data_IF_397644417514
#
_entry.id   IF_397644417514
#
_cell.length_a   1.000
_cell.length_b   1.000
_cell.length_c   1.000
_cell.angle_alpha   90.00
_cell.angle_beta   90.00
_cell.angle_gamma   90.00
#
_symmetry.space_group_name_H-M   'P 1'
#
loop_
_entity.id
_entity.type
_entity.pdbx_description
1 polymer ?
#
# COMPACT_ATOMS: atom_id res chain seq x y z
N UNK A 1 20.15 -20.22 43.92
CA UNK A 1 19.31 -20.93 42.99
C UNK A 1 19.43 -22.63 43.11
N UNK A 2 18.49 -22.98 43.31
CA UNK A 2 18.96 -24.72 44.07
C UNK A 2 18.68 -25.58 42.00
N UNK A 3 19.87 -26.34 42.49
CA UNK A 3 20.23 -27.11 41.20
C UNK A 3 19.00 -27.69 40.50
N UNK A 4 17.26 -27.86 41.03
CA UNK A 4 16.25 -27.73 40.38
C UNK A 4 15.78 -27.22 39.74
N UNK A 5 16.29 -25.92 40.10
CA UNK A 5 15.71 -24.82 39.08
C UNK A 5 16.52 -24.90 38.04
N UNK A 6 17.85 -25.07 37.88
CA UNK A 6 18.91 -25.14 36.51
C UNK A 6 18.44 -26.30 36.02
N UNK A 7 18.00 -27.57 36.59
CA UNK A 7 17.53 -28.57 35.36
C UNK A 7 16.17 -28.53 34.83
N UNK A 8 15.18 -27.53 35.71
CA UNK A 8 14.12 -27.09 34.94
C UNK A 8 14.37 -25.75 33.37
N UNK A 9 15.68 -25.40 34.25
CA UNK A 9 15.92 -24.66 32.68
C UNK A 9 16.79 -24.79 31.83
N UNK A 10 16.77 -26.07 31.78
CA UNK A 10 17.65 -27.36 30.77
C UNK A 10 16.79 -27.70 30.08
N UNK A 11 16.03 -28.33 30.80
CA UNK A 11 14.92 -29.39 30.07
C UNK A 11 14.19 -29.17 28.92
N UNK A 12 13.90 -27.81 28.21
CA UNK A 12 13.31 -27.23 27.19
C UNK A 12 14.71 -27.10 26.37
N UNK A 13 15.87 -27.47 26.18
CA UNK A 13 16.93 -26.93 25.28
C UNK A 13 17.62 -28.62 25.19
N UNK A 14 16.99 -29.40 26.14
CA UNK A 14 17.16 -31.24 25.69
C UNK A 14 16.22 -31.95 25.02
N UNK A 15 14.96 -31.44 25.60
CA UNK A 15 13.65 -31.55 24.07
C UNK A 15 13.48 -30.47 23.42
N UNK A 16 13.01 -30.95 21.95
CA UNK A 16 12.58 -29.99 21.43
C UNK A 16 11.02 -29.34 22.17
N UNK A 17 11.37 -27.65 22.45
CA UNK A 17 10.39 -27.64 22.85
C UNK A 17 9.02 -26.92 21.97
N UNK A 18 7.92 -27.98 22.23
CA UNK A 18 6.41 -27.50 21.62
C UNK A 18 5.91 -26.44 21.99
N UNK A 19 6.16 -25.78 20.55
CA UNK A 19 5.56 -24.26 20.57
C UNK A 19 3.90 -24.38 20.90
N UNK A 20 3.23 -23.44 21.56
CA UNK A 20 1.76 -23.39 22.17
C UNK A 20 1.50 -22.66 21.26
N UNK A 21 -0.28 -23.40 21.55
CA UNK A 21 -1.28 -22.29 20.69
C UNK A 21 -1.49 -21.19 21.21
N UNK A 22 -1.03 -20.87 22.44
CA UNK A 22 -1.54 -19.94 23.35
C UNK A 22 -0.37 -19.04 23.00
N UNK A 23 1.20 -19.62 23.31
CA UNK A 23 2.14 -18.66 22.15
C UNK A 23 1.88 -18.15 20.98
N UNK A 24 1.46 -19.07 19.76
CA UNK A 24 1.37 -18.31 18.68
C UNK A 24 0.02 -17.70 18.95
N UNK A 25 -0.95 -17.39 19.14
CA UNK A 25 -2.04 -16.31 19.64
C UNK A 25 -1.28 -15.19 20.12
N UNK A 26 -0.28 -15.34 21.02
CA UNK A 26 0.25 -14.23 21.84
C UNK A 26 0.81 -12.95 20.66
N UNK A 27 1.92 -13.80 20.07
CA UNK A 27 2.69 -13.48 18.70
C UNK A 27 1.99 -13.08 17.74
N UNK A 28 0.67 -13.58 17.21
CA UNK A 28 -0.66 -13.09 16.34
C UNK A 28 -1.22 -11.83 16.59
N UNK A 29 -1.08 -11.78 17.87
CA UNK A 29 -2.52 -10.87 18.11
C UNK A 29 -2.25 -9.47 17.05
N UNK A 30 -1.30 -8.50 17.08
CA UNK A 30 -1.02 -7.99 16.12
C UNK A 30 -1.87 -7.72 14.78
N UNK A 31 -1.57 -8.83 14.05
CA UNK A 31 -2.17 -9.45 13.02
C UNK A 31 -3.56 -9.89 13.22
N UNK A 32 -3.96 -10.41 13.89
CA UNK A 32 -5.62 -10.62 14.12
C UNK A 32 -6.41 -9.73 14.46
N UNK A 33 -5.65 -8.63 14.94
CA UNK A 33 -6.32 -7.34 15.22
C UNK A 33 -6.43 -6.66 13.82
N UNK A 34 -5.57 -6.46 12.94
CA UNK A 34 -5.68 -5.88 11.51
C UNK A 34 -6.69 -6.35 10.37
N UNK A 35 -6.16 -7.44 11.05
CA UNK A 35 -7.40 -8.76 10.24
C UNK A 35 -8.85 -8.59 9.91
N UNK A 36 -9.00 -8.59 11.33
CA UNK A 36 -10.62 -8.53 11.95
C UNK A 36 -11.01 -7.21 11.60
N UNK A 37 -10.38 -6.14 11.07
CA UNK A 37 -11.29 -4.61 10.79
C UNK A 37 -11.44 -4.98 9.26
N UNK A 38 -13.04 -4.67 8.99
CA UNK A 38 -12.96 -4.60 7.55
C UNK A 38 -12.48 -3.60 6.39
N UNK A 39 -12.01 -4.07 5.38
CA UNK A 39 -11.32 -2.92 4.82
C UNK A 39 -12.66 -2.89 3.49
N UNK A 40 -11.89 -2.05 1.99
CA UNK A 40 -12.67 -2.17 0.89
C UNK A 40 -12.49 -3.56 0.03
N UNK A 41 -11.88 -4.59 0.30
CA UNK A 41 -11.84 -5.76 -0.27
C UNK A 41 -11.67 -5.78 -1.36
N UNK A 42 -10.58 -4.71 -2.00
CA UNK A 42 -10.65 -4.72 -3.35
C UNK A 42 -9.68 -5.46 -4.06
N UNK A 43 -8.85 -6.30 -3.07
CA UNK A 43 -7.58 -7.18 -3.84
C UNK A 43 -8.66 -8.84 -3.86
N UNK A 44 -9.94 -8.48 -2.79
CA UNK A 44 -10.58 -9.91 -3.22
C UNK A 44 -11.40 -9.71 -4.17
N UNK A 45 -11.85 -8.44 -5.02
CA UNK A 45 -12.72 -8.34 -5.95
C UNK A 45 -11.92 -8.98 -7.60
N UNK A 46 -10.67 -8.17 -7.14
CA UNK A 46 -9.23 -8.39 -8.43
C UNK A 46 -9.13 -9.95 -8.64
N UNK A 47 -9.12 -10.63 -7.50
CA UNK A 47 -8.89 -12.06 -7.47
C UNK A 47 -9.77 -12.28 -8.66
N UNK A 48 -11.14 -12.02 -7.60
CA UNK A 48 -12.70 -12.93 -8.34
C UNK A 48 -12.60 -12.56 -9.78
N UNK A 49 -12.86 -11.00 -10.05
CA UNK A 49 -12.31 -10.37 -11.54
C UNK A 49 -11.37 -11.02 -12.42
N UNK A 50 -10.51 -11.41 -11.80
CA UNK A 50 -9.45 -11.95 -12.84
C UNK A 50 -9.57 -13.86 -12.87
N UNK A 51 -10.16 -14.04 -11.83
CA UNK A 51 -10.51 -15.54 -12.06
C UNK A 51 -11.50 -16.01 -12.94
N UNK A 52 -12.38 -15.05 -13.51
CA UNK A 52 -13.85 -14.98 -14.69
C UNK A 52 -12.89 -15.84 -16.06
N UNK A 53 -11.26 -15.25 -16.06
CA UNK A 53 -10.37 -15.25 -16.98
C UNK A 53 -9.70 -16.15 -17.12
N UNK A 54 -8.82 -16.63 -15.82
CA UNK A 54 -8.27 -17.26 -15.44
C UNK A 54 -8.87 -19.06 -14.66
N UNK A 55 -9.89 -19.01 -14.57
CA UNK A 55 -10.53 -19.81 -14.51
C UNK A 55 -10.02 -20.94 -13.24
N UNK A 56 -8.99 -20.50 -11.87
CA UNK A 56 -8.17 -21.33 -11.28
C UNK A 56 -9.39 -22.17 -9.98
N UNK A 57 -8.99 -22.85 -10.32
CA UNK A 57 -9.04 -23.91 -9.44
C UNK A 57 -9.58 -23.82 -7.69
N UNK A 58 -11.09 -24.14 -7.40
CA UNK A 58 -11.26 -23.57 -5.76
C UNK A 58 -9.91 -23.83 -5.11
N UNK A 59 -9.75 -25.25 -4.71
CA UNK A 59 -8.63 -25.05 -3.48
C UNK A 59 -7.57 -24.26 -3.68
N UNK A 60 -7.14 -24.03 -5.15
CA UNK A 60 -5.61 -23.35 -5.35
C UNK A 60 -5.92 -21.51 -5.12
N UNK A 61 -6.78 -21.43 -5.55
CA UNK A 61 -7.73 -19.89 -5.13
C UNK A 61 -7.46 -19.17 -4.02
N UNK A 62 -8.35 -20.32 -3.23
CA UNK A 62 -8.63 -20.18 -1.46
C UNK A 62 -7.26 -20.22 -1.08
N UNK A 63 -6.20 -21.08 -1.41
CA UNK A 63 -4.17 -20.69 -0.86
C UNK A 63 -3.79 -19.43 -1.06
N UNK A 64 -4.45 -19.18 -2.72
CA UNK A 64 -3.68 -17.81 -3.12
C UNK A 64 -4.19 -16.23 -2.37
N UNK A 65 -5.50 -16.57 -2.20
CA UNK A 65 -6.67 -15.49 -1.04
C UNK A 65 -5.96 -15.24 0.05
N UNK A 66 -5.39 -16.90 0.63
CA UNK A 66 -5.11 -16.79 1.63
C UNK A 66 -3.30 -15.96 2.29
N UNK A 67 -2.23 -16.24 0.92
CA UNK A 67 -1.02 -15.48 1.07
C UNK A 67 -1.22 -14.27 0.89
N UNK A 68 -1.69 -13.76 -0.44
CA UNK A 68 -2.18 -12.56 -0.69
C UNK A 68 -2.49 -11.76 1.00
N UNK A 69 -3.62 -12.14 1.40
CA UNK A 69 -4.06 -11.32 2.51
C UNK A 69 -3.13 -11.59 3.84
N UNK A 70 -2.63 -12.32 3.80
CA UNK A 70 -1.09 -12.30 5.13
C UNK A 70 -0.26 -11.39 4.38
N UNK A 71 0.21 -11.59 3.17
CA UNK A 71 1.36 -10.38 2.70
C UNK A 71 0.73 -9.46 3.00
N UNK A 72 -0.46 -9.04 2.60
CA UNK A 72 -1.05 -7.72 2.44
C UNK A 72 -1.11 -6.85 3.85
N UNK A 73 -1.81 -8.23 4.90
CA UNK A 73 -2.07 -7.25 6.20
C UNK A 73 -0.95 -6.87 7.22
N UNK A 74 -0.33 -8.05 6.79
CA UNK A 74 1.87 -7.87 7.18
C UNK A 74 2.72 -6.26 6.37
N UNK A 75 1.72 -6.16 5.53
CA UNK A 75 2.64 -5.03 4.95
C UNK A 75 1.60 -3.71 5.31
N UNK A 76 0.84 -3.56 5.90
CA UNK A 76 0.51 -2.56 6.60
C UNK A 76 0.51 -2.09 7.62
N UNK A 77 0.71 -3.51 8.37
CA UNK A 77 1.56 -3.39 9.69
C UNK A 77 2.95 -2.35 9.75
N UNK A 78 3.59 -3.14 8.86
CA UNK A 78 4.96 -2.07 9.06
C UNK A 78 4.96 -0.67 8.38
N UNK A 79 4.20 -0.44 7.08
CA UNK A 79 3.80 0.88 6.25
C UNK A 79 3.28 1.71 7.30
N UNK A 80 2.07 1.53 8.26
CA UNK A 80 1.87 2.08 9.35
C UNK A 80 3.41 2.43 10.00
N UNK A 81 3.83 1.87 10.61
CA UNK A 81 5.08 2.07 11.14
C UNK A 81 5.64 3.18 10.46
N UNK A 82 6.16 2.93 9.64
CA UNK A 82 6.94 3.73 8.92
C UNK A 82 6.54 4.96 8.31
N UNK A 83 5.64 5.21 8.49
CA UNK A 83 4.56 6.44 8.47
C UNK A 83 4.44 7.27 9.53
N UNK A 84 4.59 6.54 10.34
CA UNK A 84 3.94 7.11 11.92
C UNK A 84 2.18 7.37 11.70
N UNK A 85 1.62 6.48 11.07
CA UNK A 85 0.29 6.36 11.32
C UNK A 85 -0.60 6.42 12.44
N UNK A 86 -1.52 7.02 12.85
CA UNK A 86 -2.07 7.04 14.04
C UNK A 86 -3.31 6.27 13.75
N UNK A 87 -4.18 6.16 12.72
CA UNK A 87 -5.53 5.46 12.36
C UNK A 87 -5.81 4.30 10.79
N UNK A 88 -6.09 3.53 11.33
CA UNK A 88 -6.70 2.51 9.94
C UNK A 88 -7.80 2.27 10.33
N UNK A 89 -8.69 2.54 8.96
CA UNK A 89 -10.23 2.19 9.23
C UNK A 89 -10.63 2.38 10.23
N UNK A 90 -10.37 3.98 10.52
CA UNK A 90 -10.84 4.63 11.79
C UNK A 90 -11.08 4.22 13.19
N UNK A 91 -10.04 3.22 13.46
CA UNK A 91 -9.44 2.24 14.68
C UNK A 91 -7.73 2.96 14.57
N UNK A 92 -7.35 2.67 15.93
CA UNK A 92 -6.03 3.05 16.45
C UNK A 92 -5.11 1.72 15.33
N UNK A 93 -4.23 1.75 14.91
CA UNK A 93 -3.02 1.51 14.26
C UNK A 93 -2.10 0.50 15.39
N UNK A 94 -1.73 -0.96 14.69
CA UNK A 94 -1.21 -2.01 15.98
C UNK A 94 -0.46 -1.48 16.53
N UNK A 95 0.59 -0.74 16.15
CA UNK A 95 1.59 -0.05 16.78
C UNK A 95 0.92 0.38 17.87
N UNK A 96 0.19 1.50 17.82
CA UNK A 96 -0.26 2.35 18.79
C UNK A 96 -0.81 0.99 20.49
N UNK A 97 -1.28 0.14 19.92
CA UNK A 97 -2.25 -0.89 20.80
C UNK A 97 -0.95 -1.74 21.59
N UNK A 98 0.20 -2.47 20.63
CA UNK A 98 0.62 -3.73 20.70
C UNK A 98 2.33 -2.74 21.07
N UNK A 99 2.59 -1.65 20.22
CA UNK A 99 3.85 -1.53 20.38
C UNK A 99 4.85 -1.57 19.04
N UNK A 100 5.70 -1.10 18.65
CA UNK A 100 6.57 -1.56 17.40
C UNK A 100 7.01 -2.05 17.45
N UNK A 101 7.33 -2.73 18.86
CA UNK A 101 8.88 -3.93 18.92
C UNK A 101 7.75 -5.17 18.14
N UNK A 102 6.39 -5.07 19.03
CA UNK A 102 5.77 -6.34 18.76
C UNK A 102 4.92 -6.57 17.45
N UNK A 103 4.60 -5.47 17.00
CA UNK A 103 3.99 -4.97 15.99
C UNK A 103 4.85 -5.74 14.53
N UNK A 104 6.01 -4.67 14.66
CA UNK A 104 7.36 -5.23 13.50
C UNK A 104 7.78 -6.76 13.45
N UNK A 105 7.51 -7.33 14.66
CA UNK A 105 7.63 -9.20 14.73
C UNK A 105 6.76 -9.95 14.58
N UNK A 106 5.41 -9.35 14.31
CA UNK A 106 4.23 -10.26 13.93
C UNK A 106 4.59 -9.52 12.90
N UNK A 107 4.63 -8.72 11.63
CA UNK A 107 4.25 -8.31 10.47
C UNK A 107 5.31 -9.32 9.87
N UNK A 108 6.99 -9.61 10.19
CA UNK A 108 7.85 -10.23 10.02
C UNK A 108 7.65 -11.93 9.87
N UNK A 109 7.11 -12.13 10.86
CA UNK A 109 6.55 -13.61 11.24
C UNK A 109 5.31 -14.24 10.18
N UNK A 110 4.28 -13.43 10.32
CA UNK A 110 3.51 -13.45 8.69
C UNK A 110 4.02 -13.00 7.75
N UNK A 111 5.12 -12.87 6.85
CA UNK A 111 5.51 -12.91 6.09
C UNK A 111 6.27 -14.74 5.51
N UNK A 112 6.38 -15.40 6.85
CA UNK A 112 7.24 -16.32 6.39
C UNK A 112 5.78 -17.28 6.59
N UNK A 113 5.21 -17.00 7.59
CA UNK A 113 3.55 -17.73 7.60
C UNK A 113 3.55 -17.59 6.32
N UNK A 114 2.91 -16.98 5.23
CA UNK A 114 2.84 -16.56 4.14
C UNK A 114 3.44 -17.65 2.63
N UNK A 115 4.67 -17.80 3.35
CA UNK A 115 5.84 -18.10 2.68
C UNK A 115 5.30 -19.85 2.80
N UNK A 116 4.86 -20.32 4.34
CA UNK A 116 4.42 -21.53 4.53
C UNK A 116 3.53 -22.28 4.14
N UNK A 117 2.63 -21.61 3.77
CA UNK A 117 1.04 -21.06 3.06
C UNK A 117 1.13 -21.42 1.80
N UNK A 118 2.42 -20.60 1.20
CA UNK A 118 2.60 -20.79 -0.25
C UNK A 118 3.20 -21.78 -0.67
N UNK A 119 3.90 -22.92 0.21
CA UNK A 119 4.38 -23.77 -0.35
C UNK A 119 3.03 -25.49 -0.08
N UNK A 120 2.26 -25.07 0.22
CA UNK A 120 0.91 -26.16 0.16
C UNK A 120 0.00 -25.81 -1.53
N UNK A 121 0.44 -24.72 -1.98
CA UNK A 121 0.17 -24.53 -3.39
C UNK A 121 1.06 -25.58 -4.55
N UNK A 122 2.22 -26.02 -3.69
CA UNK A 122 3.11 -26.47 -5.10
C UNK A 122 2.91 -28.13 -5.47
N UNK A 123 2.45 -28.36 -4.45
CA UNK A 123 1.03 -30.27 -5.29
C UNK A 123 0.46 -29.94 -6.16
N UNK A 124 -0.16 -28.79 -6.24
CA UNK A 124 -1.26 -27.85 -7.03
C UNK A 124 -1.33 -27.32 -8.35
N UNK A 125 0.11 -27.40 -8.78
CA UNK A 125 0.72 -26.54 -9.75
C UNK A 125 0.29 -27.17 -11.19
N UNK A 126 -0.74 -26.31 -12.43
CA UNK A 126 -0.17 -26.96 -13.70
C UNK A 126 0.96 -26.41 -14.32
N UNK A 127 1.54 -25.40 -13.89
CA UNK A 127 2.74 -25.49 -14.53
C UNK A 127 3.86 -25.41 -13.80
N UNK A 128 5.07 -25.89 -14.91
CA UNK A 128 6.39 -25.70 -13.71
C UNK A 128 7.03 -24.48 -13.81
N UNK A 129 6.59 -23.60 -12.57
CA UNK A 129 6.89 -22.23 -11.89
C UNK A 129 7.31 -22.33 -10.77
N UNK A 130 8.47 -21.83 -10.77
CA UNK A 130 9.01 -21.56 -9.12
C UNK A 130 8.07 -20.39 -8.74
N UNK A 131 7.19 -21.08 -7.81
CA UNK A 131 6.29 -19.95 -6.64
C UNK A 131 6.66 -19.36 -6.07
N UNK A 132 7.78 -19.48 -5.66
CA UNK A 132 8.96 -19.12 -4.45
C UNK A 132 9.73 -18.01 -4.92
N UNK A 133 10.18 -17.95 -6.42
CA UNK A 133 10.90 -17.02 -6.81
C UNK A 133 9.37 -16.11 -7.77
N UNK A 134 8.38 -16.34 -8.06
CA UNK A 134 7.69 -15.18 -8.17
C UNK A 134 7.07 -14.46 -6.84
N UNK A 135 6.77 -14.87 -6.01
CA UNK A 135 6.23 -14.32 -4.48
C UNK A 135 7.42 -13.29 -4.16
N UNK A 136 8.79 -14.26 -4.12
CA UNK A 136 9.77 -13.30 -3.94
C UNK A 136 10.32 -12.26 -4.95
N UNK A 137 10.36 -12.28 -5.72
CA UNK A 137 10.66 -10.92 -6.91
C UNK A 137 9.79 -10.07 -6.78
N UNK A 138 8.51 -10.16 -6.33
CA UNK A 138 7.10 -9.29 -5.81
C UNK A 138 7.40 -8.71 -4.59
N UNK A 139 8.08 -9.15 -3.54
CA UNK A 139 8.10 -8.59 -2.35
C UNK A 139 9.43 -7.96 -2.65
N UNK A 140 10.69 -8.35 -3.13
CA UNK A 140 11.95 -7.60 -3.63
C UNK A 140 11.82 -6.57 -4.36
N UNK A 141 10.59 -6.12 -5.33
CA UNK A 141 9.87 -4.95 -6.06
C UNK A 141 9.24 -4.03 -4.76
N UNK A 142 8.10 -4.88 -3.94
CA UNK A 142 7.42 -3.93 -3.32
C UNK A 142 8.65 -3.08 -2.20
N UNK A 143 9.30 -3.60 -1.71
CA UNK A 143 10.43 -3.14 -0.85
C UNK A 143 11.30 -2.06 -1.52
N UNK A 144 11.76 -2.30 -3.32
CA UNK A 144 12.63 -1.39 -3.40
C UNK A 144 11.16 -0.34 -3.58
N UNK A 145 9.86 0.00 -4.08
CA UNK A 145 9.20 0.55 -4.00
C UNK A 145 9.26 1.87 -2.48
N UNK A 146 8.89 0.96 -1.88
CA UNK A 146 8.30 1.32 -0.10
C UNK A 146 9.96 1.79 -0.21
N UNK A 147 11.04 1.46 0.03
CA UNK A 147 12.92 2.16 0.12
C UNK A 147 12.44 3.25 -0.69
N UNK A 148 12.20 3.82 -1.99
CA UNK A 148 12.69 5.01 -2.53
C UNK A 148 11.67 5.72 -2.70
N UNK A 149 9.93 5.42 -1.81
CA UNK A 149 9.32 6.91 -1.10
C UNK A 149 10.08 7.46 0.13
N UNK A 150 10.14 6.18 0.86
CA UNK A 150 11.13 6.92 2.26
C UNK A 150 11.78 8.03 2.06
N UNK A 151 12.98 6.98 0.81
CA UNK A 151 13.64 8.02 0.90
C UNK A 151 13.46 9.33 0.41
N UNK A 152 12.60 9.16 -0.68
CA UNK A 152 12.59 10.85 -1.09
C UNK A 152 11.36 11.92 0.23
N UNK A 153 11.10 10.88 0.82
CA UNK A 153 10.09 11.53 1.85
C UNK A 153 11.18 11.99 3.08
N UNK A 154 12.24 11.25 3.70
CA UNK A 154 13.22 11.74 4.89
C UNK A 154 14.16 12.48 4.31
N UNK A 155 14.33 12.68 2.68
CA UNK A 155 15.44 13.06 1.92
C UNK A 155 14.98 14.62 1.60
N UNK A 156 13.62 14.79 1.41
CA UNK A 156 12.84 15.75 0.97
C UNK A 156 13.51 16.29 -0.44
N UNK A 157 13.19 15.14 -1.41
CA UNK A 157 13.83 15.14 -2.59
C UNK A 157 12.58 14.68 -3.37
N UNK A 158 11.91 15.91 -4.06
CA UNK A 158 10.46 15.51 -4.55
C UNK A 158 10.99 14.48 -6.03
N UNK A 159 10.65 13.63 -6.06
CA UNK A 159 10.93 13.17 -7.57
C UNK A 159 10.12 13.81 -8.89
N UNK A 160 10.41 12.87 -9.99
CA UNK A 160 9.83 13.55 -11.27
C UNK A 160 8.39 12.19 -10.79
N UNK A 161 7.28 12.79 -12.14
CA UNK A 161 6.12 12.23 -11.88
C UNK A 161 6.11 10.50 -12.81
N UNK A 162 7.32 10.74 -13.64
CA UNK A 162 7.41 9.47 -13.91
C UNK A 162 8.65 8.32 -12.81
N UNK A 163 9.31 9.12 -12.09
CA UNK A 163 9.84 7.91 -10.87
C UNK A 163 8.58 7.89 -10.01
N UNK A 164 8.04 8.47 -9.78
CA UNK A 164 6.66 8.40 -8.71
C UNK A 164 5.89 7.08 -9.40
N UNK A 165 5.69 7.41 -10.86
CA UNK A 165 5.01 6.35 -11.66
C UNK A 165 5.41 4.94 -11.17
N UNK A 166 7.09 4.65 -11.63
CA UNK A 166 8.01 3.51 -11.29
C UNK A 166 8.13 3.16 -9.94
N UNK A 167 8.10 4.11 -8.86
CA UNK A 167 8.08 3.43 -7.66
C UNK A 167 6.89 2.88 -6.98
N UNK A 168 5.69 3.87 -7.47
CA UNK A 168 4.09 3.25 -7.07
C UNK A 168 3.93 1.29 -8.22
N UNK A 169 4.45 1.46 -9.11
CA UNK A 169 4.25 0.42 -9.61
C UNK A 169 5.14 -0.84 -9.14
N UNK A 170 6.32 -0.46 -8.26
CA UNK A 170 7.19 -1.28 -7.82
C UNK A 170 6.25 -1.40 -6.11
N UNK A 171 5.59 -0.63 -5.50
CA UNK A 171 5.26 -0.94 -3.96
C UNK A 171 3.69 -1.57 -4.44
N UNK A 172 2.99 -0.70 -4.77
CA UNK A 172 1.81 -1.07 -4.56
C UNK A 172 1.35 -2.36 -5.94
N UNK A 173 2.05 -2.03 -6.97
CA UNK A 173 1.71 -3.14 -8.13
C UNK A 173 2.34 -4.33 -7.84
N UNK A 174 3.21 -4.73 -6.59
CA UNK A 174 4.08 -5.76 -6.01
C UNK A 174 3.21 -6.83 -5.87
N UNK A 175 2.41 -6.36 -4.93
CA UNK A 175 1.47 -7.51 -4.08
C UNK A 175 0.04 -7.64 -5.30
N UNK A 176 -0.31 -6.85 -5.97
CA UNK A 176 -1.24 -7.11 -7.09
C UNK A 176 -0.89 -8.12 -7.87
N UNK A 177 0.56 -8.04 -8.20
CA UNK A 177 1.42 -8.89 -9.12
C UNK A 177 1.56 -10.20 -8.67
N UNK A 178 1.76 -10.37 -6.96
CA UNK A 178 1.29 -11.78 -6.48
C UNK A 178 0.37 -12.48 -6.47
N UNK A 179 -0.97 -11.32 -6.33
CA UNK A 179 -2.25 -12.08 -6.79
C UNK A 179 -2.45 -13.13 -8.32
N UNK A 180 -1.89 -12.10 -9.49
CA UNK A 180 -2.13 -12.38 -10.32
C UNK A 180 -1.43 -13.65 -10.80
N UNK A 181 -0.13 -13.46 -10.87
CA UNK A 181 1.66 -14.20 -11.46
C UNK A 181 0.77 -15.55 -10.43
N UNK A 182 0.55 -15.91 -9.34
CA UNK A 182 -0.05 -17.18 -8.47
C UNK A 182 -1.09 -17.86 -9.23
N UNK A 183 -2.12 -16.75 -9.63
CA UNK A 183 -3.26 -17.49 -10.37
C UNK A 183 -3.31 -17.98 -11.70
N UNK A 184 -2.10 -17.10 -12.47
CA UNK A 184 -1.62 -17.21 -13.88
C UNK A 184 -1.04 -18.94 -14.15
N UNK A 185 -0.19 -18.75 -12.96
CA UNK A 185 0.57 -20.39 -11.97
C UNK A 185 -0.45 -21.46 -12.18
N UNK A 186 -1.56 -21.23 -12.02
CA UNK A 186 -2.65 -22.22 -11.09
C UNK A 186 -3.74 -21.97 -12.38
N UNK A 187 -3.68 -21.45 -13.57
CA UNK A 187 -5.26 -21.17 -14.34
C UNK A 187 -5.28 -22.44 -15.65
N UNK A 188 -6.39 -22.25 -15.60
CA UNK A 188 -7.06 -23.51 -16.34
C UNK A 188 -7.77 -23.08 -18.10
N UNK A 189 -8.05 -21.50 -17.79
CA UNK A 189 -7.89 -20.83 -18.93
C UNK A 189 -7.03 -19.98 -19.28
N UNK A 190 -6.77 -19.23 -20.43
CA UNK A 190 -6.16 -18.24 -21.22
C UNK A 190 -4.90 -18.78 -20.55
N UNK A 191 -4.18 -19.08 -20.21
CA UNK A 191 -2.94 -19.75 -19.68
C UNK A 191 -1.68 -19.05 -20.90
N UNK A 192 -1.93 -18.49 -21.58
CA UNK A 192 -0.75 -17.88 -22.54
C UNK A 192 -0.53 -16.08 -21.99
N UNK A 193 -1.53 -16.32 -22.04
CA UNK A 193 -1.95 -14.76 -21.79
C UNK A 193 -1.65 -13.84 -20.40
N UNK A 194 -0.43 -12.82 -20.92
CA UNK A 194 0.21 -12.47 -20.02
C UNK A 194 -0.51 -11.29 -19.24
N UNK A 195 -0.97 -11.27 -17.68
CA UNK A 195 -1.97 -9.99 -17.22
C UNK A 195 -1.35 -9.14 -16.40
N UNK A 196 0.05 -9.11 -16.20
CA UNK A 196 0.98 -8.20 -15.50
C UNK A 196 0.93 -6.88 -15.57
N UNK A 197 0.76 -6.29 -17.41
CA UNK A 197 0.53 -5.32 -18.11
C UNK A 197 -0.40 -4.66 -17.52
N UNK A 198 -1.77 -5.29 -17.25
CA UNK A 198 -3.34 -4.81 -17.20
C UNK A 198 -3.17 -4.56 -15.35
N UNK A 199 -2.33 -5.43 -14.68
CA UNK A 199 -2.41 -5.17 -12.97
C UNK A 199 -1.37 -4.37 -13.10
N UNK A 200 -0.67 -3.65 -13.62
CA UNK A 200 0.65 -2.72 -13.63
C UNK A 200 -0.35 -1.19 -13.22
N UNK A 201 -1.17 -1.03 -14.46
CA UNK A 201 -2.27 -0.28 -14.90
C UNK A 201 -3.25 -0.18 -13.11
N UNK A 202 -3.78 -1.24 -12.91
CA UNK A 202 -4.78 -1.24 -11.69
C UNK A 202 -3.80 -0.73 -10.04
N UNK A 203 -2.77 -1.27 -10.36
CA UNK A 203 -1.92 -0.64 -9.35
C UNK A 203 -1.59 1.28 -9.20
N UNK A 204 -1.14 1.63 -10.64
CA UNK A 204 -0.45 3.11 -10.49
C UNK A 204 -2.59 3.87 -10.63
N UNK A 205 -3.42 3.37 -10.80
CA UNK A 205 -4.85 4.16 -11.06
C UNK A 205 -5.06 4.42 -9.15
N UNK A 206 -4.90 2.64 -9.15
CA UNK A 206 -5.76 2.46 -7.31
C UNK A 206 -4.31 3.46 -6.45
N UNK A 207 -3.09 3.71 -6.62
CA UNK A 207 -2.14 4.98 -5.72
C UNK A 207 -2.43 6.00 -5.56
N UNK A 208 -2.76 6.58 -7.09
CA UNK A 208 -3.01 8.10 -7.48
C UNK A 208 -4.58 8.17 -6.64
N UNK A 209 -5.43 7.22 -7.06
CA UNK A 209 -6.75 7.71 -6.52
C UNK A 209 -6.48 7.59 -4.86
N UNK A 210 -5.90 6.91 -3.93
CA UNK A 210 -5.74 6.78 -2.54
C UNK A 210 -4.60 7.73 -2.43
N UNK A 211 -3.46 8.57 -2.78
CA UNK A 211 -3.47 9.86 -2.58
C UNK A 211 -4.30 10.84 -2.92
N UNK A 212 -5.06 10.78 -4.41
CA UNK A 212 -5.82 12.22 -4.13
C UNK A 212 -6.78 12.28 -3.61
N UNK A 213 -7.78 11.04 -2.91
CA UNK A 213 -8.41 10.76 -1.72
C UNK A 213 -8.24 10.94 -0.45
N UNK A 214 -6.50 10.99 0.30
CA UNK A 214 -6.03 11.03 1.29
C UNK A 214 -6.21 13.00 1.55
N UNK A 215 -6.05 13.27 0.47
CA UNK A 215 -6.33 14.75 0.70
C UNK A 215 -7.58 16.00 0.71
N UNK A 216 -8.71 15.06 0.61
CA UNK A 216 -9.62 15.64 0.38
C UNK A 216 -11.18 14.98 0.22
N UNK A 217 -10.95 13.31 1.04
CA UNK A 217 -12.34 12.81 1.56
C UNK A 217 -12.58 13.09 2.64
N UNK A 218 -13.58 13.18 3.44
CA UNK A 218 -14.64 13.50 4.39
C UNK A 218 -14.29 11.68 4.95
N UNK A 219 -14.90 10.66 4.36
CA UNK A 219 -14.52 9.68 4.04
C UNK A 219 -13.49 9.00 4.60
N UNK A 220 -12.17 9.43 4.24
CA UNK A 220 -10.68 9.18 4.41
C UNK A 220 -10.29 10.08 5.71
N UNK A 221 -10.80 10.97 5.85
CA UNK A 221 -10.29 11.77 6.95
C UNK A 221 -10.64 11.46 7.95
N UNK A 222 -12.09 10.86 8.29
CA UNK A 222 -12.06 9.89 9.69
C UNK A 222 -11.45 8.36 9.59
N UNK A 223 -11.14 7.91 8.33
CA UNK A 223 -10.50 6.37 8.60
C UNK A 223 -9.13 6.87 8.66
N UNK A 224 -7.91 7.27 8.09
CA UNK A 224 -6.84 8.03 8.41
C UNK A 224 -6.58 8.84 9.15
N UNK A 225 -7.49 10.24 9.06
CA UNK A 225 -7.22 11.45 9.37
C UNK A 225 -7.12 12.16 8.45
N UNK A 226 -7.32 13.79 8.94
CA UNK A 226 -7.50 14.87 7.80
C UNK A 226 -5.76 15.10 7.23
N UNK A 227 -5.82 14.81 5.75
CA UNK A 227 -4.18 14.96 4.86
C UNK A 227 -3.63 14.48 6.08
N UNK A 228 -3.65 13.00 6.06
CA UNK A 228 -2.71 12.34 6.78
C UNK A 228 -1.31 12.18 5.73
N UNK A 229 -1.16 12.10 3.99
CA UNK A 229 -0.03 12.67 3.43
C UNK A 229 0.37 13.59 4.09
N UNK A 230 -0.15 14.93 4.43
CA UNK A 230 0.83 15.65 4.95
C UNK A 230 1.40 15.79 6.14
N UNK A 231 1.05 14.76 7.37
CA UNK A 231 1.71 14.97 8.33
C UNK A 231 2.63 13.78 7.98
N UNK A 232 2.44 13.05 7.26
CA UNK A 232 3.92 11.61 7.25
C UNK A 232 5.00 12.57 6.37
N UNK A 233 4.68 13.64 5.49
CA UNK A 233 5.52 14.44 4.55
C UNK A 233 5.76 13.42 3.43
N UNK A 234 5.00 12.80 2.77
CA UNK A 234 4.54 11.97 1.47
C UNK A 234 4.52 12.55 0.40
N UNK A 235 5.35 12.57 -0.42
CA UNK A 235 5.34 13.00 -1.95
C UNK A 235 4.55 12.11 -2.49
N UNK A 236 3.03 12.29 -2.38
CA UNK A 236 1.89 12.07 -2.94
C UNK A 236 1.61 12.61 -4.23
N UNK A 237 1.21 12.06 -5.13
CA UNK A 237 0.89 12.39 -7.17
C UNK A 237 0.55 13.97 -6.74
N UNK A 238 -0.85 14.14 -6.07
CA UNK A 238 -0.80 15.67 -6.52
C UNK A 238 0.21 17.14 -5.67
N UNK A 239 0.59 16.04 -4.88
CA UNK A 239 1.93 16.96 -4.48
C UNK A 239 2.83 17.43 -5.03
N UNK A 240 3.91 16.31 -5.82
CA UNK A 240 4.67 16.22 -6.91
C UNK A 240 4.44 16.52 -7.97
N UNK A 241 3.59 16.50 -8.49
CA UNK A 241 2.58 17.96 -9.63
C UNK A 241 3.12 19.48 -8.89
N UNK A 242 2.00 19.53 -7.68
CA UNK A 242 2.32 20.63 -7.25
C UNK A 242 3.22 21.43 -7.19
N UNK A 243 4.41 20.47 -6.17
CA UNK A 243 5.80 21.27 -6.29
C UNK A 243 6.28 21.82 -7.71
N UNK A 244 6.23 20.96 -8.98
CA UNK A 244 6.51 21.00 -10.25
C UNK A 244 6.14 21.82 -10.80
N UNK A 245 4.75 22.28 -11.24
CA UNK A 245 3.75 23.17 -11.50
C UNK A 245 4.42 24.47 -11.28
N UNK A 246 5.13 24.68 -10.12
CA UNK A 246 5.47 26.06 -9.97
C UNK A 246 6.95 26.31 -9.98
N UNK A 247 7.20 26.05 -11.12
CA UNK A 247 8.82 26.43 -11.34
C UNK A 247 9.38 27.61 -11.79
N UNK A 248 7.92 28.36 -11.72
CA UNK A 248 7.82 30.28 -12.09
C UNK A 248 8.04 30.89 -10.95
N UNK A 249 7.63 30.51 -9.90
CA UNK A 249 7.85 31.08 -8.80
C UNK A 249 8.73 31.02 -7.41
N UNK A 250 9.67 31.58 -7.90
CA UNK A 250 11.22 31.75 -7.13
C UNK A 250 11.33 32.73 -5.95
N UNK A 251 9.70 32.83 -5.35
CA UNK A 251 9.54 34.46 -4.61
C UNK A 251 10.05 33.46 -3.35
N UNK A 252 11.21 33.50 -2.79
CA UNK A 252 11.59 32.82 -1.38
C UNK A 252 10.54 33.14 -0.46
N UNK A 253 10.16 32.62 0.42
CA UNK A 253 9.56 33.02 1.44
C UNK A 253 9.85 31.99 2.75
N UNK A 254 10.70 32.66 3.76
CA UNK A 254 10.85 32.08 4.79
C UNK A 254 9.94 32.88 5.82
N UNK A 255 8.64 33.15 5.31
CA UNK A 255 7.28 33.63 6.18
C UNK A 255 6.79 32.89 7.28
N UNK A 256 7.01 33.41 8.46
CA UNK A 256 6.35 32.74 9.72
C UNK A 256 5.43 32.41 9.85
N UNK A 257 4.51 31.15 10.45
CA UNK A 257 2.92 31.03 10.37
C UNK A 257 2.47 31.99 10.56
N UNK A 258 2.79 32.94 11.17
CA UNK A 258 1.85 34.14 11.63
C UNK A 258 1.31 35.01 10.56
N UNK A 259 2.10 34.81 9.49
CA UNK A 259 2.35 35.81 8.17
C UNK A 259 1.02 34.70 6.98
N UNK A 260 1.39 33.27 7.21
CA UNK A 260 0.44 32.52 6.08
C UNK A 260 -1.12 32.46 6.57
N UNK A 261 -1.18 32.89 8.11
CA UNK A 261 -1.98 32.77 8.53
C UNK A 261 -3.07 34.26 8.38
N UNK A 262 -2.56 35.32 7.91
CA UNK A 262 -3.13 36.49 8.02
C UNK A 262 -3.51 37.16 6.29
N UNK A 263 -2.74 35.94 6.09
CA UNK A 263 -3.06 36.31 3.93
C UNK A 263 -3.60 35.22 3.25
N UNK A 264 -5.20 35.05 3.20
CA UNK A 264 -5.73 34.57 2.36
C UNK A 264 -5.28 34.10 0.97
N UNK A 265 -4.94 34.81 0.52
CA UNK A 265 -4.06 35.06 -1.04
C UNK A 265 -2.67 34.35 -0.86
N UNK A 266 -2.01 33.85 -0.07
CA UNK A 266 -0.49 33.68 0.04
C UNK A 266 -0.42 32.46 -0.88
N UNK A 267 0.81 32.50 -2.35
CA UNK A 267 0.96 31.23 -2.75
C UNK A 267 1.95 30.85 -2.04
N UNK A 268 2.20 29.28 -1.96
CA UNK A 268 3.28 28.56 -1.24
C UNK A 268 3.68 28.59 -2.68
N UNK A 269 5.43 28.42 -2.87
CA UNK A 269 6.39 28.19 -4.00
C UNK A 269 6.63 26.82 -4.11
N UNK A 270 6.97 26.13 -5.16
CA UNK A 270 7.68 24.90 -4.97
C UNK A 270 8.68 24.08 -3.96
N UNK A 271 9.59 25.44 -3.10
CA UNK A 271 9.97 25.37 -2.26
C UNK A 271 9.27 25.00 -0.46
N UNK A 272 7.98 26.20 -0.77
CA UNK A 272 7.10 26.15 0.59
C UNK A 272 6.07 24.89 0.58
N UNK A 273 5.68 23.80 -0.54
CA UNK A 273 5.48 22.82 -0.57
C UNK A 273 6.33 21.84 0.30
N UNK A 274 7.88 21.83 -0.16
CA UNK A 274 8.55 21.01 0.47
C UNK A 274 8.34 21.31 2.25
N UNK A 275 8.76 22.67 2.32
CA UNK A 275 8.67 23.15 3.98
C UNK A 275 7.72 22.86 4.33
N UNK A 276 6.06 22.54 4.15
CA UNK A 276 4.87 22.24 4.30
C UNK A 276 5.81 20.22 4.65
N UNK A 277 5.75 19.77 3.78
CA UNK A 277 6.09 18.23 4.18
C UNK A 277 7.52 18.39 5.58
N UNK A 278 8.24 18.78 4.96
CA UNK A 278 9.39 18.85 5.92
C UNK A 278 8.54 19.40 7.98
N UNK A 279 7.39 20.31 7.99
CA UNK A 279 7.26 20.45 8.70
C UNK A 279 5.91 19.69 9.53
N UNK A 280 5.90 18.58 8.75
CA UNK A 280 4.85 17.27 9.10
C UNK A 280 3.72 17.58 9.89
N UNK A 281 3.02 18.73 9.10
CA UNK A 281 1.57 18.85 10.38
C UNK A 281 0.99 18.42 10.75
N UNK A 282 0.60 18.97 12.28
CA UNK A 282 -0.55 18.37 12.39
C UNK A 282 -1.70 18.72 12.53
N UNK A 283 -1.60 20.10 12.68
CA UNK A 283 -2.90 21.33 12.86
C UNK A 283 -3.67 21.41 11.72
N UNK A 284 -5.15 21.33 11.25
CA UNK A 284 -5.45 21.51 10.34
C UNK A 284 -5.41 22.31 9.53
N UNK A 285 -5.13 23.86 10.24
CA UNK A 285 -4.89 25.13 9.04
C UNK A 285 -3.99 25.01 8.27
N UNK A 286 -2.80 24.63 8.31
CA UNK A 286 -1.38 24.49 7.57
C UNK A 286 -2.11 23.41 6.32
N UNK A 287 -2.62 22.00 6.57
CA UNK A 287 -3.28 21.21 6.12
C UNK A 287 -4.27 22.15 4.89
N UNK A 288 -4.93 22.42 5.65
CA UNK A 288 -6.05 23.11 4.47
C UNK A 288 -5.51 24.41 3.61
N UNK A 289 -4.51 25.21 4.17
CA UNK A 289 -3.59 25.84 2.76
C UNK A 289 -3.35 25.57 1.91
N UNK A 290 -2.35 24.08 2.35
CA UNK A 290 -1.77 23.68 1.67
C UNK A 290 -2.30 22.66 0.13
N UNK A 291 -4.05 21.61 0.62
CA UNK A 291 -4.37 21.84 -0.17
C UNK A 291 -5.80 22.52 -1.12
N UNK A 292 -5.55 24.16 -0.37
CA UNK A 292 -6.27 25.10 -1.16
C UNK A 292 -5.17 25.67 -2.47
N UNK A 293 -3.62 25.70 -2.18
CA UNK A 293 -3.42 25.60 -3.03
C UNK A 293 -3.10 25.01 -3.85
N UNK A 294 -2.92 23.78 -3.74
CA UNK A 294 -2.96 22.51 -4.72
C UNK A 294 -4.09 22.30 -5.40
N UNK A 295 -5.26 23.03 -4.65
CA UNK A 295 -6.46 22.51 -5.82
C UNK A 295 -6.94 24.06 -6.64
N UNK A 296 -6.69 25.09 -6.69
CA UNK A 296 -6.76 26.55 -7.14
C UNK A 296 -5.57 27.48 -7.62
N UNK A 297 -4.02 26.80 -7.13
CA UNK A 297 -2.99 27.96 -7.41
C UNK A 297 -2.57 26.85 -8.76
N UNK A 298 -1.93 25.49 -8.12
CA UNK A 298 -0.98 24.61 -9.08
C UNK A 298 -2.07 23.59 -10.01
N UNK A 299 -3.37 23.67 -10.23
CA UNK A 299 -4.15 22.71 -10.32
C UNK A 299 -3.77 21.31 -10.08
N UNK A 300 -3.18 21.30 -9.53
CA UNK A 300 -2.69 19.82 -9.20
C UNK A 300 -4.15 18.69 -9.01
N UNK A 301 -4.93 18.89 -8.17
CA UNK A 301 -6.22 18.04 -8.22
C UNK A 301 -7.22 17.83 -9.44
N UNK A 302 -7.22 19.24 -10.11
CA UNK A 302 -7.12 18.85 -11.90
C UNK A 302 -6.64 18.08 -12.63
N UNK A 303 -5.56 18.38 -12.71
CA UNK A 303 -4.31 17.27 -13.42
C UNK A 303 -4.08 15.90 -13.00
N UNK A 304 -4.20 15.67 -11.58
CA UNK A 304 -4.95 14.12 -10.91
C UNK A 304 -6.31 13.49 -11.83
N UNK A 305 -6.87 14.66 -11.89
CA UNK A 305 -8.43 13.43 -12.72
C UNK A 305 -8.05 13.33 -13.57
N UNK A 306 -7.53 14.02 -14.35
CA UNK A 306 -7.00 14.01 -15.60
C UNK A 306 -6.00 12.29 -16.23
N UNK A 307 -5.21 12.74 -15.19
CA UNK A 307 -4.29 11.22 -15.62
C UNK A 307 -4.56 10.18 -15.04
N UNK A 308 -6.41 10.01 -13.92
CA UNK A 308 -6.24 9.12 -13.50
C UNK A 308 -7.84 8.48 -14.37
N UNK A 309 -7.86 9.20 -15.15
CA UNK A 309 -9.02 9.32 -16.28
C UNK A 309 -8.78 8.74 -17.72
N UNK A 310 -7.15 9.18 -17.77
CA UNK A 310 -5.94 8.90 -18.95
C UNK A 310 -6.50 7.13 -18.34
N UNK A 311 -5.42 6.79 -17.29
CA UNK A 311 -5.71 5.71 -16.96
C UNK A 311 -6.85 4.43 -17.18
N UNK A 312 -7.59 5.25 -16.71
CA UNK A 312 -8.92 4.11 -16.66
C UNK A 312 -9.48 4.09 -18.07
N UNK A 313 -9.47 4.53 -19.03
CA UNK A 313 -9.53 4.83 -20.69
C UNK A 313 -8.70 3.95 -21.07
N UNK A 314 -6.90 3.75 -20.55
CA UNK A 314 -6.34 2.50 -21.00
C UNK A 314 -6.48 0.96 -20.35
N UNK A 315 -6.99 1.23 -19.21
CA UNK A 315 -7.78 -0.23 -18.64
C UNK A 315 -8.91 -0.31 -18.94
N UNK A 316 -9.42 0.27 -19.42
CA UNK A 316 -10.60 -0.17 -20.17
C UNK A 316 -10.12 -0.90 -21.73
N UNK A 317 -9.44 -0.21 -22.62
CA UNK A 317 -9.24 -0.68 -23.98
C UNK A 317 -8.53 -2.03 -23.72
N UNK A 318 -7.97 -1.86 -22.65
CA UNK A 318 -7.18 -3.31 -22.64
C UNK A 318 -7.96 -4.26 -21.84
N UNK A 319 -8.94 -4.30 -21.12
CA UNK A 319 -9.93 -5.46 -21.09
C UNK A 319 -10.77 -5.86 -22.49
N UNK A 320 -11.18 -4.69 -23.07
CA UNK A 320 -11.93 -4.95 -24.22
C UNK A 320 -10.92 -5.89 -25.35
N UNK A 321 -9.66 -5.38 -25.59
CA UNK A 321 -8.46 -6.15 -26.29
C UNK A 321 -8.33 -7.21 -26.09
N UNK A 322 -8.55 -7.95 -24.32
CA UNK A 322 -8.60 -9.09 -24.07
C UNK A 322 -9.49 -10.33 -24.59
N UNK A 323 -10.21 -9.65 -25.28
CA UNK A 323 -11.79 -10.17 -25.81
C UNK A 323 -12.50 -10.43 -24.75
N UNK A 324 -12.42 -10.23 -23.60
CA UNK A 324 -12.92 -10.87 -22.19
C UNK A 324 -14.09 -10.22 -21.88
N UNK A 325 -15.70 -10.41 -22.00
CA UNK A 325 -16.82 -9.43 -21.45
C UNK A 325 -16.20 -9.40 -20.15
N UNK A 326 -15.93 -8.65 -19.09
CA UNK A 326 -15.89 -8.55 -17.95
C UNK A 326 -16.58 -7.65 -16.83
N UNK A 327 -17.73 -7.59 -16.94
CA UNK A 327 -18.64 -6.42 -15.99
C UNK A 327 -17.90 -6.41 -14.68
N UNK A 328 -17.64 -7.33 -14.22
CA UNK A 328 -16.79 -7.43 -12.24
C UNK A 328 -15.67 -6.47 -12.77
N UNK A 329 -15.02 -6.65 -13.63
CA UNK A 329 -13.67 -6.33 -13.78
C UNK A 329 -14.04 -4.19 -13.51
N UNK A 330 -15.19 -3.98 -14.46
CA UNK A 330 -15.76 -2.60 -14.23
C UNK A 330 -16.40 -2.58 -13.29
N UNK A 331 -16.66 -3.26 -12.20
CA UNK A 331 -17.04 -2.48 -11.09
C UNK A 331 -16.11 -2.61 -9.62
N UNK A 332 -14.60 -3.20 -10.02
CA UNK A 332 -13.63 -2.48 -9.44
C UNK A 332 -13.20 -1.37 -9.95
N UNK A 333 -12.77 -1.20 -11.43
CA UNK A 333 -13.01 0.20 -11.64
C UNK A 333 -13.77 1.09 -11.37
N UNK A 334 -15.14 0.69 -11.12
CA UNK A 334 -15.89 1.86 -10.96
C UNK A 334 -16.41 2.10 -9.36
N UNK A 335 -15.55 1.10 -8.21
CA UNK A 335 -16.07 1.16 -6.91
C UNK A 335 -15.53 3.23 -6.78
N UNK A 336 -16.18 3.86 -6.97
CA UNK A 336 -16.46 5.64 -6.60
C UNK A 336 -16.34 5.66 -5.52
#
# INVERSE_FOLDING_TARGET
MSSQNIQALLAPLRNPSSWTDTSERIILEPFAYIASKPGKEIRTLLIEAFNIWLAVPRPQLDVISRVVRMLHSASLMVDDIEDGAQLRRGQPVAHRIYGIPQTINTANYVYFLAYRELATLRDRIVANKDLDLVVTDELLSLHRGQGLEIFWRDSLQCPTEEEYISMVNNKTGGLFRVAIKLMMACATQNCNVDYVPLVNLFGVYFQIRDDYMNLQSTEYSHNKGFAEDLTEGKFSFPIVHGVRADENNRVIMSASPTLLLRTPNLRLTASGLIDVLQKRPTTPTLKRHTISHLQHITRSFEYTLKVMSALEQEVRVRCDDARLLGYRIRAVVAQR
#
